data_IF_706395606040
#
_entry.id   IF_706395606040
#
_cell.length_a   1.000
_cell.length_b   1.000
_cell.length_c   1.000
_cell.angle_alpha   90.00
_cell.angle_beta   90.00
_cell.angle_gamma   90.00
#
_symmetry.space_group_name_H-M   'P 1'
#
loop_
_entity.id
_entity.type
_entity.pdbx_description
1 polymer ?
#
# COMPACT_ATOMS: atom_id res chain seq x y z
N UNK A 1 -53.08 -22.29 6.81
CA UNK A 1 -52.47 -21.53 6.25
C UNK A 1 -50.66 -21.82 6.07
N UNK A 2 -50.14 -22.01 5.66
CA UNK A 2 -48.32 -21.94 5.68
C UNK A 2 -48.11 -21.05 5.94
N UNK A 3 -47.24 -20.94 6.99
CA UNK A 3 -46.62 -19.60 7.07
C UNK A 3 -45.32 -19.40 6.16
N UNK A 4 -45.42 -18.18 5.74
CA UNK A 4 -44.38 -16.84 4.94
C UNK A 4 -42.81 -17.23 5.96
N UNK A 5 -42.28 -18.20 5.58
CA UNK A 5 -40.75 -17.89 5.34
C UNK A 5 -40.23 -16.36 5.56
N UNK A 6 -40.02 -15.41 6.71
CA UNK A 6 -39.27 -14.32 6.61
C UNK A 6 -37.99 -15.08 6.07
N UNK A 7 -37.69 -13.73 4.78
CA UNK A 7 -36.37 -13.93 3.96
C UNK A 7 -35.44 -13.32 4.95
N UNK A 8 -34.21 -13.57 5.55
CA UNK A 8 -33.43 -13.21 6.19
C UNK A 8 -32.70 -12.10 4.84
N UNK A 9 -32.67 -10.93 5.09
CA UNK A 9 -32.15 -10.19 4.20
C UNK A 9 -30.59 -10.43 4.43
N UNK A 10 -29.80 -10.91 3.43
CA UNK A 10 -28.77 -11.32 3.30
C UNK A 10 -27.88 -10.18 3.15
N UNK A 11 -27.25 -9.89 4.43
CA UNK A 11 -26.06 -8.50 4.79
C UNK A 11 -25.02 -8.59 3.57
N UNK A 12 -25.39 -7.49 3.13
CA UNK A 12 -24.34 -7.45 1.86
C UNK A 12 -22.86 -7.63 2.22
N UNK A 13 -21.81 -8.28 1.98
CA UNK A 13 -20.31 -8.98 2.35
C UNK A 13 -20.19 -7.11 2.14
N UNK A 14 -19.42 -6.40 2.67
CA UNK A 14 -19.12 -5.09 2.89
C UNK A 14 -18.24 -5.02 1.77
N UNK A 15 -18.13 -5.81 1.02
CA UNK A 15 -17.04 -5.84 -0.29
C UNK A 15 -16.85 -6.75 -0.84
N UNK A 16 -18.63 -6.73 -2.00
CA UNK A 16 -18.59 -8.24 -3.22
C UNK A 16 -17.62 -8.24 -4.29
N UNK A 17 -16.96 -7.20 -4.30
CA UNK A 17 -15.48 -6.89 -5.47
C UNK A 17 -14.47 -6.39 -5.18
N UNK A 18 -13.01 -7.61 -5.85
CA UNK A 18 -12.03 -7.31 -5.18
C UNK A 18 -11.06 -7.48 -6.40
N UNK A 19 -10.20 -6.24 -6.37
CA UNK A 19 -9.34 -6.31 -8.02
C UNK A 19 -7.82 -6.80 -7.20
N UNK A 20 -7.61 -7.20 -7.63
CA UNK A 20 -5.99 -8.00 -7.44
C UNK A 20 -5.00 -7.65 -8.90
N UNK A 21 -3.92 -7.19 -8.65
CA UNK A 21 -2.49 -6.61 -9.51
C UNK A 21 -1.53 -6.41 -8.91
N UNK A 22 -0.28 -6.66 -9.55
CA UNK A 22 0.99 -6.20 -8.85
C UNK A 22 1.64 -5.17 -9.48
N UNK A 23 2.05 -4.34 -7.83
CA UNK A 23 2.72 -3.18 -8.33
C UNK A 23 3.64 -2.64 -7.08
N UNK A 24 4.86 -1.62 -7.70
CA UNK A 24 5.70 -1.34 -6.70
C UNK A 24 6.66 -2.51 -6.02
N UNK A 25 6.79 -3.43 -6.72
CA UNK A 25 7.68 -4.86 -6.30
C UNK A 25 6.26 -5.59 -5.08
N UNK A 26 5.26 -5.36 -5.13
CA UNK A 26 4.59 -6.33 -4.08
C UNK A 26 3.06 -6.58 -4.73
N UNK A 27 1.83 -7.38 -4.68
CA UNK A 27 0.89 -7.65 -4.46
C UNK A 27 0.00 -6.49 -3.86
N UNK A 28 -1.35 -6.30 -4.77
CA UNK A 28 -2.22 -5.14 -4.14
C UNK A 28 -3.91 -6.03 -3.91
N UNK A 29 -4.14 -5.74 -3.37
CA UNK A 29 -6.07 -5.74 -3.28
C UNK A 29 -6.70 -4.81 -3.03
N UNK A 30 -7.68 -4.27 -4.13
CA UNK A 30 -8.56 -3.09 -4.30
C UNK A 30 -10.21 -3.99 -3.56
N UNK A 31 -10.57 -3.92 -2.84
CA UNK A 31 -11.80 -4.43 -2.67
C UNK A 31 -12.84 -3.56 -2.63
N UNK A 32 -13.85 -3.51 -3.00
CA UNK A 32 -15.10 -2.86 -3.01
C UNK A 32 -16.35 -3.12 -2.82
N UNK A 33 -17.32 -2.26 -2.50
CA UNK A 33 -18.91 -2.95 -2.47
C UNK A 33 -19.45 -3.78 -4.15
N UNK A 34 -19.05 -2.64 -5.24
CA UNK A 34 -18.87 -2.58 -6.50
C UNK A 34 -18.18 -2.87 -7.29
N UNK A 35 -17.85 -3.52 -8.62
CA UNK A 35 -16.82 -3.54 -9.34
C UNK A 35 -16.43 -2.06 -9.68
N UNK A 36 -14.67 -1.93 -9.35
CA UNK A 36 -14.37 -0.67 -10.31
C UNK A 36 -14.38 -0.85 -11.86
N UNK A 37 -14.97 0.28 -12.00
CA UNK A 37 -14.96 0.53 -13.28
C UNK A 37 -13.70 0.33 -14.53
N UNK A 38 -13.71 -0.23 -15.23
CA UNK A 38 -12.69 -0.15 -16.27
C UNK A 38 -11.74 1.29 -16.11
N UNK A 39 -12.00 2.66 -16.98
CA UNK A 39 -11.56 3.91 -16.70
C UNK A 39 -11.05 3.94 -15.18
N UNK A 40 -11.35 3.79 -14.28
CA UNK A 40 -11.12 4.22 -12.70
C UNK A 40 -9.91 2.85 -12.25
N UNK A 41 -10.28 1.75 -12.94
CA UNK A 41 -8.35 0.77 -13.06
C UNK A 41 -7.55 1.52 -13.87
N UNK A 42 -7.59 1.90 -15.09
CA UNK A 42 -7.09 2.74 -15.83
C UNK A 42 -5.95 3.83 -14.88
N UNK A 43 -6.83 4.60 -14.59
CA UNK A 43 -6.34 6.08 -13.51
C UNK A 43 -5.26 5.64 -12.49
N UNK A 44 -5.89 4.59 -11.78
CA UNK A 44 -4.96 3.82 -10.47
C UNK A 44 -3.82 3.62 -11.27
N UNK A 45 -3.89 2.49 -12.19
CA UNK A 45 -2.48 1.75 -12.55
C UNK A 45 -1.65 2.78 -13.42
N UNK A 46 -2.04 3.58 -13.78
CA UNK A 46 -1.03 5.06 -14.55
C UNK A 46 -0.86 5.78 -13.22
N UNK A 47 -1.47 6.03 -12.19
CA UNK A 47 -0.90 6.65 -11.11
C UNK A 47 -0.18 6.05 -10.51
N UNK A 48 0.04 4.92 -10.30
CA UNK A 48 0.95 4.06 -9.52
C UNK A 48 2.49 4.28 -10.20
N UNK A 49 2.10 3.96 -11.56
CA UNK A 49 3.23 4.04 -12.55
C UNK A 49 4.07 5.29 -12.58
N UNK A 50 3.63 6.07 -12.55
CA UNK A 50 4.00 7.37 -12.21
C UNK A 50 4.56 7.52 -10.86
N UNK A 51 3.93 7.09 -10.06
CA UNK A 51 4.81 7.13 -8.62
C UNK A 51 5.88 6.36 -8.91
N UNK A 52 6.19 5.32 -9.65
CA UNK A 52 7.35 4.06 -9.13
C UNK A 52 8.42 4.84 -10.03
N UNK A 53 7.48 5.42 -11.19
CA UNK A 53 9.05 6.25 -12.04
C UNK A 53 9.48 7.66 -11.70
N UNK A 54 8.78 7.49 -10.01
CA UNK A 54 9.72 8.67 -9.56
C UNK A 54 10.14 8.35 -8.16
N UNK A 55 9.81 7.32 -7.61
CA UNK A 55 9.81 6.98 -5.94
C UNK A 55 11.24 5.76 -6.27
N UNK A 56 10.72 4.79 -7.13
CA UNK A 56 11.68 3.40 -6.98
C UNK A 56 12.81 3.42 -7.06
N UNK A 57 13.50 2.71 -6.26
CA UNK A 57 15.18 2.69 -5.76
C UNK A 57 15.60 2.24 -6.75
N UNK A 58 14.61 1.26 -7.48
CA UNK A 58 15.13 -0.21 -8.61
C UNK A 58 14.69 -0.49 -10.01
N UNK A 59 13.67 0.79 -10.17
CA UNK A 59 13.63 0.95 -11.50
C UNK A 59 14.51 1.87 -12.17
N UNK A 60 15.31 1.00 -13.21
CA UNK A 60 16.66 2.08 -13.56
C UNK A 60 15.96 3.08 -14.58
N UNK A 61 16.23 4.54 -13.90
CA UNK A 61 15.84 5.84 -14.59
C UNK A 61 14.69 6.71 -14.06
N UNK A 62 14.44 5.66 -12.71
CA UNK A 62 13.28 6.56 -11.65
C UNK A 62 14.01 8.11 -11.24
N UNK A 63 13.40 9.23 -10.70
CA UNK A 63 14.08 9.85 -10.13
C UNK A 63 14.81 9.64 -8.94
N UNK A 64 14.30 8.97 -7.94
CA UNK A 64 14.58 8.26 -6.85
C UNK A 64 15.87 7.49 -7.18
N UNK A 65 16.20 6.93 -7.95
CA UNK A 65 17.33 6.28 -8.59
C UNK A 65 18.64 6.87 -9.01
N UNK A 66 18.08 7.76 -9.90
CA UNK A 66 19.33 8.91 -10.38
C UNK A 66 19.64 9.45 -8.97
N UNK A 67 19.36 9.93 -8.15
CA UNK A 67 19.97 10.76 -6.77
C UNK A 67 21.74 9.52 -6.02
N UNK A 68 21.30 8.23 -6.97
CA UNK A 68 22.68 7.62 -6.42
C UNK A 68 23.91 7.83 -7.42
N UNK A 69 23.71 8.91 -8.38
CA UNK A 69 25.16 9.02 -9.16
C UNK A 69 24.86 10.91 -9.58
N UNK A 70 23.54 11.51 -9.07
CA UNK A 70 23.40 12.75 -9.20
C UNK A 70 23.31 13.89 -7.88
N UNK A 71 23.50 15.12 -7.69
CA UNK A 71 22.90 15.59 -6.79
C UNK A 71 21.47 16.04 -6.09
N UNK A 72 20.97 16.17 -7.51
CA UNK A 72 20.03 16.96 -7.31
C UNK A 72 18.79 16.50 -8.24
N UNK A 73 17.55 15.85 -8.03
CA UNK A 73 16.11 15.28 -8.90
C UNK A 73 14.95 15.93 -8.69
N UNK A 74 14.45 15.88 -10.25
CA UNK A 74 12.80 16.24 -9.32
C UNK A 74 12.09 15.40 -9.39
N UNK A 75 11.94 15.44 -8.07
CA UNK A 75 10.55 14.10 -7.40
C UNK A 75 9.10 14.49 -7.46
N UNK A 76 8.74 15.63 -8.20
CA UNK A 76 7.61 16.33 -8.35
C UNK A 76 6.57 16.43 -7.32
N UNK A 77 5.27 17.43 -7.39
CA UNK A 77 4.64 18.20 -7.13
C UNK A 77 4.31 17.53 -5.53
N UNK A 78 4.62 16.20 -5.16
CA UNK A 78 4.09 15.34 -4.02
C UNK A 78 4.78 15.21 -3.25
N UNK A 79 6.29 15.53 -3.21
CA UNK A 79 7.68 15.42 -2.77
C UNK A 79 7.80 15.99 -1.04
N UNK A 80 7.48 17.45 -1.78
CA UNK A 80 7.38 18.35 -0.25
C UNK A 80 6.38 17.93 0.72
N UNK A 81 5.48 16.81 0.66
CA UNK A 81 4.27 16.34 1.57
C UNK A 81 4.60 15.11 1.77
N UNK A 82 5.46 14.24 0.79
CA UNK A 82 6.04 12.99 1.19
C UNK A 82 6.83 13.12 2.09
N UNK A 83 7.93 14.26 1.97
CA UNK A 83 9.68 14.56 2.66
C UNK A 83 8.95 15.20 4.28
N UNK A 84 7.97 15.60 3.87
CA UNK A 84 7.21 16.73 5.43
C UNK A 84 6.98 15.47 6.29
N UNK A 85 6.41 14.42 6.02
CA UNK A 85 6.15 13.10 7.23
C UNK A 85 7.75 12.34 7.63
N UNK A 86 8.50 12.43 6.79
CA UNK A 86 9.43 11.69 7.21
C UNK A 86 10.71 12.59 7.79
N UNK A 87 10.56 13.64 7.63
CA UNK A 87 11.08 15.05 8.64
C UNK A 87 10.47 14.75 10.17
N UNK A 88 9.37 14.44 9.93
CA UNK A 88 8.22 14.77 11.43
C UNK A 88 9.00 13.15 12.14
N UNK A 89 8.87 11.93 10.78
CA UNK A 89 8.54 10.58 11.80
C UNK A 89 10.54 10.14 12.08
N UNK A 90 11.30 11.45 11.76
CA UNK A 90 12.54 10.80 11.50
C UNK A 90 12.80 11.60 13.28
N UNK A 91 12.09 12.87 13.41
CA UNK A 91 12.65 13.79 14.57
C UNK A 91 11.91 12.84 15.85
N UNK A 92 10.86 12.34 15.93
CA UNK A 92 9.70 11.68 16.74
C UNK A 92 10.32 10.74 16.69
N UNK A 93 11.53 10.04 15.84
CA UNK A 93 11.84 8.51 16.46
C UNK A 93 13.65 8.78 16.88
N UNK A 94 13.65 9.91 16.93
CA UNK A 94 15.28 10.73 17.21
C UNK A 94 16.44 9.80 16.28
N UNK A 95 15.52 9.53 14.86
CA UNK A 95 16.89 9.56 13.79
C UNK A 95 16.23 7.72 13.46
N UNK A 96 15.54 6.79 14.34
CA UNK A 96 15.70 5.78 13.89
C UNK A 96 14.53 5.05 12.55
N UNK A 97 14.15 6.00 12.36
CA UNK A 97 13.19 6.30 10.80
C UNK A 97 13.81 7.25 9.83
N UNK A 98 14.38 7.04 8.99
CA UNK A 98 14.75 7.65 7.88
C UNK A 98 15.04 7.11 6.42
N UNK A 99 14.56 8.07 5.55
CA UNK A 99 14.90 7.71 4.17
C UNK A 99 16.33 7.33 3.41
N UNK A 100 17.28 7.70 4.24
CA UNK A 100 18.46 8.08 3.51
C UNK A 100 19.45 6.81 4.29
N UNK A 101 18.68 5.36 4.29
CA UNK A 101 19.50 4.34 4.87
C UNK A 101 19.53 3.00 3.52
N UNK A 102 18.98 3.95 1.96
CA UNK A 102 19.47 2.96 0.98
C UNK A 102 20.53 2.28 0.53
N UNK A 103 21.74 2.94 0.68
CA UNK A 103 22.88 2.53 0.76
C UNK A 103 22.85 1.50 1.75
N UNK A 104 22.90 1.96 3.15
CA UNK A 104 23.19 0.59 4.00
C UNK A 104 22.47 -0.69 3.78
N UNK A 105 21.52 -0.48 3.42
CA UNK A 105 20.62 -1.76 3.06
C UNK A 105 20.84 -2.65 2.36
N UNK A 106 21.62 -1.72 1.05
CA UNK A 106 22.36 -2.46 -0.40
C UNK A 106 23.49 -3.41 0.66
N UNK A 107 24.80 -2.95 1.14
CA UNK A 107 25.16 -3.61 1.95
C UNK A 107 25.46 -4.62 2.47
N UNK A 108 23.96 -4.76 2.97
CA UNK A 108 23.05 -5.54 3.87
C UNK A 108 22.59 -6.75 2.98
N UNK A 109 22.41 -6.60 1.80
CA UNK A 109 22.05 -7.50 0.90
C UNK A 109 20.91 -6.76 0.36
N UNK A 110 19.95 -6.37 0.64
CA UNK A 110 18.65 -5.71 0.59
C UNK A 110 18.94 -4.75 -1.01
N UNK A 111 19.78 -5.29 -2.05
CA UNK A 111 19.47 -4.36 -3.29
C UNK A 111 18.52 -4.78 -4.34
N UNK A 112 18.56 -4.07 -5.59
CA UNK A 112 18.10 -4.98 -7.04
C UNK A 112 17.80 -6.60 -6.44
N UNK A 113 18.74 -7.08 -6.51
CA UNK A 113 18.78 -8.79 -6.67
C UNK A 113 18.31 -9.34 -5.79
N UNK A 114 17.44 -8.61 -4.21
CA UNK A 114 17.14 -9.12 -3.17
C UNK A 114 15.94 -9.40 -3.84
N UNK A 115 14.88 -10.75 -3.54
CA UNK A 115 13.85 -11.67 -3.60
C UNK A 115 13.22 -11.57 -2.22
N UNK A 116 12.11 -10.88 -1.88
CA UNK A 116 11.32 -11.79 -0.83
C UNK A 116 10.50 -12.95 -1.86
N UNK A 117 10.86 -14.13 -1.10
CA UNK A 117 9.54 -14.78 -1.35
C UNK A 117 8.56 -15.18 -0.87
N UNK A 118 7.46 -15.25 -0.95
CA UNK A 118 6.00 -15.51 -0.37
C UNK A 118 6.26 -16.63 0.48
N UNK A 119 5.82 -17.20 1.41
CA UNK A 119 5.40 -18.66 1.93
C UNK A 119 3.69 -19.34 1.80
N UNK A 120 3.35 -17.73 1.47
CA UNK A 120 1.64 -18.44 1.47
C UNK A 120 0.81 -16.97 1.02
N UNK A 121 -0.29 -17.51 0.86
CA UNK A 121 -1.44 -15.75 0.73
C UNK A 121 -1.60 -15.04 1.36
N UNK A 122 -0.95 -14.01 1.08
CA UNK A 122 -2.29 -13.32 2.15
C UNK A 122 -3.18 -13.12 2.89
N UNK A 123 -3.69 -13.03 4.05
CA UNK A 123 -5.13 -13.53 4.50
C UNK A 123 -5.91 -12.37 3.93
N UNK A 124 -6.92 -12.75 3.86
CA UNK A 124 -8.17 -11.52 3.36
C UNK A 124 -8.90 -10.80 4.40
N UNK A 125 -8.27 -9.33 4.07
CA UNK A 125 -8.51 -8.46 4.90
C UNK A 125 -10.12 -8.31 5.22
N UNK A 126 -10.71 -9.21 5.67
CA UNK A 126 -12.25 -8.94 5.98
C UNK A 126 -11.74 -8.27 7.80
N UNK A 127 -12.20 -6.95 7.64
CA UNK A 127 -12.44 -5.90 8.44
C UNK A 127 -13.49 -6.54 9.49
N UNK A 128 -13.77 -7.53 10.04
CA UNK A 128 -14.05 -7.92 11.11
C UNK A 128 -13.83 -6.92 12.65
N UNK A 129 -13.87 -5.73 13.27
CA UNK A 129 -14.02 -5.31 14.33
C UNK A 129 -13.97 -6.29 15.33
N UNK A 130 -13.28 -6.57 16.41
CA UNK A 130 -13.59 -7.70 17.64
C UNK A 130 -14.25 -6.89 18.32
N UNK A 131 -15.47 -7.43 18.34
CA UNK A 131 -16.52 -6.71 19.47
C UNK A 131 -15.94 -7.03 20.72
N UNK A 132 -15.84 -5.64 20.97
CA UNK A 132 -15.37 -5.20 22.36
C UNK A 132 -16.34 -5.20 23.68
N UNK A 133 -16.72 -6.45 24.04
CA UNK A 133 -18.05 -6.29 25.27
C UNK A 133 -17.10 -5.15 26.12
N UNK A 134 -17.56 -4.04 26.59
CA UNK A 134 -17.59 -3.37 27.38
C UNK A 134 -18.60 -3.99 28.87
N UNK A 135 -17.95 -4.73 29.78
CA UNK A 135 -18.18 -5.00 30.82
C UNK A 135 -18.29 -3.58 32.10
N UNK A 136 -19.56 -2.84 31.91
CA UNK A 136 -19.86 -2.12 32.80
C UNK A 136 -20.49 -3.49 34.50
N UNK A 137 -19.14 -3.06 35.48
CA UNK A 137 -19.55 -3.48 36.87
C UNK A 137 -20.27 -2.16 37.37
N UNK A 138 -21.34 -2.28 38.10
CA UNK A 138 -22.20 -1.84 38.50
C UNK A 138 -20.91 -1.07 40.27
#
# INVERSE_FOLDING_TARGET
MPSTRSSARRRPDPMNSDWRFDAIGTAWSIGTPDPIAPGLRTAITARIDSFDRTWSRFRVGSAANALRTEREVDLGPDAPAILAVYDRLFALTAGAVSPLVGGALEQLGYGAGYTLTPSGDPPTSGLTAPAVSANRRS
#
